data_IF_218682291498
#
_entry.id   IF_218682291498
#
_cell.length_a   1.000
_cell.length_b   1.000
_cell.length_c   1.000
_cell.angle_alpha   90.00
_cell.angle_beta   90.00
_cell.angle_gamma   90.00
#
_symmetry.space_group_name_H-M   'P 1'
#
loop_
_entity.id
_entity.type
_entity.pdbx_description
1 polymer ?
#
# COMPACT_ATOMS: atom_id res chain seq x y z
N UNK A 1 -32.82 -11.25 26.09
CA UNK A 1 -31.81 -11.31 25.23
C UNK A 1 -31.58 -9.51 25.32
N UNK A 2 -30.49 -9.30 25.68
CA UNK A 2 -30.11 -7.89 25.77
C UNK A 2 -28.49 -8.30 26.18
N UNK A 3 -27.39 -8.20 25.88
CA UNK A 3 -25.90 -8.68 26.11
C UNK A 3 -25.14 -8.64 25.07
N UNK A 4 -25.62 -9.07 23.99
CA UNK A 4 -24.28 -9.34 22.67
C UNK A 4 -23.93 -8.32 21.64
N UNK A 5 -24.09 -6.85 21.73
CA UNK A 5 -24.20 -6.02 21.47
C UNK A 5 -23.03 -4.69 21.71
N UNK A 6 -23.01 -5.06 23.26
CA UNK A 6 -22.20 -4.14 24.30
C UNK A 6 -20.46 -4.51 24.53
N UNK A 7 -20.41 -6.04 23.85
CA UNK A 7 -18.74 -5.91 23.90
C UNK A 7 -18.19 -5.65 22.98
N UNK A 8 -18.50 -5.21 21.65
CA UNK A 8 -17.75 -4.74 20.57
C UNK A 8 -17.43 -3.21 21.05
N UNK A 9 -17.96 -2.98 21.53
CA UNK A 9 -18.03 -1.39 21.81
C UNK A 9 -16.94 -0.83 22.65
N UNK A 10 -16.67 -1.66 23.76
CA UNK A 10 -15.19 -1.78 24.46
C UNK A 10 -14.20 -1.80 24.06
N UNK A 11 -14.07 -2.77 23.14
CA UNK A 11 -12.84 -3.07 22.79
C UNK A 11 -12.58 -1.65 21.54
N UNK A 12 -13.41 -1.33 20.59
CA UNK A 12 -13.38 -0.67 19.67
C UNK A 12 -12.90 0.95 20.52
N UNK A 13 -13.59 0.89 21.56
CA UNK A 13 -13.31 2.48 22.26
C UNK A 13 -11.93 2.56 23.38
N UNK A 14 -11.61 1.07 23.81
CA UNK A 14 -10.25 1.03 24.26
C UNK A 14 -8.87 1.41 23.06
N UNK A 15 -9.33 0.66 22.06
CA UNK A 15 -8.01 0.90 21.08
C UNK A 15 -7.93 2.07 20.53
N UNK A 16 -8.96 3.19 20.51
CA UNK A 16 -9.37 4.25 19.97
C UNK A 16 -8.65 5.23 21.01
N UNK A 17 -9.07 5.16 22.55
CA UNK A 17 -8.03 6.00 23.61
C UNK A 17 -6.64 5.45 23.26
N UNK A 18 -5.97 4.20 23.26
CA UNK A 18 -4.41 4.23 22.89
C UNK A 18 -4.06 4.52 21.48
N UNK A 19 -4.83 4.68 20.80
CA UNK A 19 -4.75 5.76 19.23
C UNK A 19 -4.73 6.99 19.51
N UNK A 20 -5.93 7.62 19.88
CA UNK A 20 -5.81 8.94 20.40
C UNK A 20 -4.63 9.36 20.87
N UNK A 21 -4.00 8.38 22.06
CA UNK A 21 -3.08 8.85 23.10
C UNK A 21 -1.68 9.03 22.74
N UNK A 22 -1.67 7.90 21.44
CA UNK A 22 -0.58 7.35 20.93
C UNK A 22 -0.28 8.39 19.47
N UNK A 23 -1.65 9.17 18.50
CA UNK A 23 -1.18 10.03 17.23
C UNK A 23 -1.69 11.31 17.17
N UNK A 24 -2.76 11.01 18.27
CA UNK A 24 -3.33 12.52 18.43
C UNK A 24 -4.45 12.12 17.59
N UNK A 25 -5.41 13.19 17.48
CA UNK A 25 -6.78 13.88 16.98
C UNK A 25 -6.46 14.62 15.94
N UNK A 26 -4.71 15.31 15.65
CA UNK A 26 -4.77 16.15 14.32
C UNK A 26 -4.48 15.72 12.64
N UNK A 27 -3.64 16.50 12.25
CA UNK A 27 -3.28 16.16 11.01
C UNK A 27 -2.28 14.83 10.70
N UNK A 28 -1.38 14.41 12.08
CA UNK A 28 -0.57 13.58 11.55
C UNK A 28 -1.30 12.37 11.87
N UNK A 29 -2.58 12.14 12.78
CA UNK A 29 -3.18 10.80 12.50
C UNK A 29 -4.08 10.62 11.39
N UNK A 30 -4.70 12.31 10.88
CA UNK A 30 -5.27 12.53 9.76
C UNK A 30 -4.52 11.69 8.81
N UNK A 31 -3.21 12.19 8.49
CA UNK A 31 -2.30 11.38 7.31
C UNK A 31 -2.20 10.20 7.52
N UNK A 32 -1.72 9.40 8.57
CA UNK A 32 -2.10 8.48 8.78
C UNK A 32 -3.20 7.19 8.54
N UNK A 33 -4.17 7.86 8.85
CA UNK A 33 -5.54 6.82 8.52
C UNK A 33 -5.98 7.16 7.38
N UNK A 34 -5.30 8.23 6.57
CA UNK A 34 -5.40 8.39 4.82
C UNK A 34 -4.33 7.50 4.19
N UNK A 35 -3.62 7.03 4.72
CA UNK A 35 -2.64 5.97 4.30
C UNK A 35 -2.83 4.58 4.50
N UNK A 36 -3.07 4.58 5.98
CA UNK A 36 -3.86 2.87 6.32
C UNK A 36 -4.72 2.89 5.11
N UNK A 37 -5.95 3.62 4.99
CA UNK A 37 -7.18 2.97 4.50
C UNK A 37 -6.61 3.17 2.80
N UNK A 38 -5.64 3.85 2.45
CA UNK A 38 -5.09 3.59 0.90
C UNK A 38 -4.58 2.12 0.46
N UNK A 39 -3.53 1.52 1.81
CA UNK A 39 -3.18 0.43 1.43
C UNK A 39 -4.31 -0.87 1.71
N UNK A 40 -5.60 -0.90 2.48
CA UNK A 40 -6.36 -1.32 2.52
C UNK A 40 -6.76 -1.69 1.34
N UNK A 41 -7.69 -0.65 1.15
CA UNK A 41 -8.04 -0.58 -0.63
C UNK A 41 -6.72 -1.05 -2.06
N UNK A 42 -5.49 -0.84 -1.76
CA UNK A 42 -4.63 -1.59 -2.57
C UNK A 42 -4.84 -3.20 -2.54
N UNK A 43 -5.25 -3.58 -1.06
CA UNK A 43 -4.97 -5.24 -0.89
C UNK A 43 -6.03 -5.88 -1.33
N UNK A 44 -7.03 -5.09 -1.03
CA UNK A 44 -8.58 -5.80 -1.98
C UNK A 44 -8.34 -5.39 -3.29
N UNK A 45 -7.71 -4.20 -3.92
CA UNK A 45 -7.36 -4.76 -5.38
C UNK A 45 -7.01 -6.09 -6.05
N UNK A 46 -5.74 -6.08 -5.37
CA UNK A 46 -4.57 -6.75 -5.28
C UNK A 46 -5.17 -8.45 -5.18
N UNK A 47 -5.95 -8.36 -4.24
CA UNK A 47 -6.65 -9.93 -4.25
C UNK A 47 -7.90 -10.18 -4.56
N UNK A 48 -8.75 -9.50 -5.44
CA UNK A 48 -9.57 -9.60 -6.64
C UNK A 48 -8.72 -9.71 -7.39
N UNK A 49 -7.66 -9.35 -7.94
CA UNK A 49 -6.44 -9.91 -9.06
C UNK A 49 -6.47 -10.96 -8.95
N UNK A 50 -5.89 -11.08 -8.21
CA UNK A 50 -5.23 -12.63 -7.61
C UNK A 50 -6.49 -14.15 -8.08
N UNK A 51 -7.56 -13.43 -7.26
CA UNK A 51 -9.04 -14.54 -7.43
C UNK A 51 -9.11 -14.05 -8.69
N UNK A 52 -9.85 -13.69 -9.98
CA UNK A 52 -9.79 -13.59 -10.84
C UNK A 52 -8.38 -14.25 -12.12
N UNK A 53 -7.45 -14.04 -11.99
CA UNK A 53 -6.47 -15.00 -12.27
C UNK A 53 -6.75 -16.56 -12.32
N UNK A 54 -6.99 -17.02 -10.73
CA UNK A 54 -7.26 -18.33 -10.57
C UNK A 54 -8.60 -19.02 -10.90
N UNK A 55 -9.72 -17.87 -10.95
CA UNK A 55 -10.91 -18.36 -11.45
C UNK A 55 -11.02 -18.12 -13.17
N UNK A 56 -10.55 -17.51 -13.58
CA UNK A 56 -9.82 -17.93 -15.37
C UNK A 56 -8.97 -19.26 -15.70
N UNK A 57 -7.78 -19.64 -15.02
CA UNK A 57 -7.07 -20.73 -15.32
C UNK A 57 -7.85 -21.86 -15.00
N UNK A 58 -8.64 -22.24 -14.09
CA UNK A 58 -9.32 -23.09 -13.64
C UNK A 58 -10.48 -23.91 -14.85
N UNK A 59 -10.20 -23.08 -15.89
CA UNK A 59 -10.73 -23.48 -17.09
C UNK A 59 -10.20 -24.20 -17.88
N UNK A 60 -9.42 -23.68 -18.26
CA UNK A 60 -8.31 -24.38 -19.50
C UNK A 60 -7.62 -25.53 -18.64
N UNK A 61 -7.08 -26.06 -17.89
CA UNK A 61 -6.73 -26.99 -17.31
C UNK A 61 -7.10 -28.51 -17.68
N UNK A 62 -8.58 -28.15 -17.97
CA UNK A 62 -9.46 -29.53 -18.30
C UNK A 62 -9.66 -29.92 -20.01
N UNK A 63 -9.00 -29.28 -20.73
CA UNK A 63 -8.98 -29.50 -22.00
C UNK A 63 -7.29 -29.67 -22.43
N UNK A 64 -6.39 -29.70 -21.65
CA UNK A 64 -5.02 -30.38 -22.23
C UNK A 64 -4.90 -31.75 -21.86
N UNK A 65 -5.79 -32.59 -22.48
CA UNK A 65 -5.63 -34.30 -23.17
C UNK A 65 -6.24 -34.40 -24.12
N UNK A 66 -4.84 -34.11 -25.02
CA UNK A 66 -4.94 -34.88 -26.35
C UNK A 66 -4.34 -34.01 -27.45
N UNK A 67 -3.09 -34.24 -27.45
CA UNK A 67 -2.32 -34.20 -28.70
C UNK A 67 -1.32 -34.31 -28.62
N UNK A 68 -0.20 -35.65 -28.95
CA UNK A 68 0.87 -35.65 -30.35
C UNK A 68 2.21 -35.34 -29.82
N UNK A 69 3.03 -35.99 -29.64
CA UNK A 69 4.53 -35.80 -30.09
C UNK A 69 4.99 -34.89 -31.42
N UNK A 70 5.64 -34.06 -31.17
CA UNK A 70 7.11 -33.98 -32.02
C UNK A 70 8.29 -33.71 -31.21
N UNK A 71 9.57 -34.01 -32.24
CA UNK A 71 10.58 -33.33 -31.42
C UNK A 71 11.37 -32.23 -31.14
N UNK A 72 12.17 -31.90 -30.10
CA UNK A 72 12.80 -31.30 -29.64
C UNK A 72 13.78 -30.43 -30.58
N UNK A 73 13.60 -29.10 -31.26
CA UNK A 73 14.58 -28.24 -31.44
C UNK A 73 15.07 -27.02 -30.44
N UNK A 74 16.55 -27.65 -29.93
CA UNK A 74 17.12 -27.45 -29.04
C UNK A 74 17.95 -26.28 -29.80
N UNK A 75 17.33 -25.02 -29.76
CA UNK A 75 17.64 -23.52 -30.01
C UNK A 75 17.14 -22.32 -29.43
N UNK A 76 16.39 -22.32 -28.23
CA UNK A 76 15.98 -21.01 -27.86
C UNK A 76 15.92 -21.24 -26.32
N UNK A 77 16.84 -21.11 -25.85
CA UNK A 77 17.67 -20.64 -24.28
C UNK A 77 19.22 -20.03 -24.19
N UNK A 78 17.93 -18.36 -24.40
CA UNK A 78 18.46 -17.10 -23.62
C UNK A 78 17.69 -16.21 -24.45
N UNK A 79 16.59 -15.64 -23.54
CA UNK A 79 16.97 -15.01 -22.20
C UNK A 79 15.53 -15.03 -21.38
N UNK A 80 15.28 -16.09 -20.78
CA UNK A 80 14.44 -16.00 -19.54
C UNK A 80 14.80 -15.11 -18.68
N UNK A 81 14.73 -13.99 -18.52
CA UNK A 81 14.35 -13.21 -17.41
C UNK A 81 13.02 -14.02 -17.11
N UNK A 82 13.25 -14.72 -16.02
CA UNK A 82 11.46 -14.57 -15.03
C UNK A 82 10.84 -13.15 -15.01
N UNK A 83 10.38 -12.79 -16.00
CA UNK A 83 9.29 -12.07 -16.16
C UNK A 83 8.43 -12.51 -15.19
N UNK A 84 8.23 -11.83 -13.75
CA UNK A 84 7.13 -11.95 -13.01
C UNK A 84 6.15 -11.47 -13.31
N UNK A 85 5.19 -12.66 -13.07
CA UNK A 85 3.75 -12.44 -14.06
C UNK A 85 3.09 -10.92 -13.37
N UNK A 86 2.80 -10.19 -14.10
CA UNK A 86 1.99 -8.82 -13.52
C UNK A 86 1.40 -8.63 -12.44
N UNK A 87 0.39 -9.58 -12.08
CA UNK A 87 -0.46 -9.65 -11.31
C UNK A 87 0.33 -9.81 -9.93
N UNK A 88 1.27 -11.21 -10.29
CA UNK A 88 2.46 -11.78 -9.02
C UNK A 88 2.84 -10.42 -8.73
N UNK A 89 3.54 -9.27 -9.57
CA UNK A 89 3.97 -8.29 -9.24
C UNK A 89 3.32 -7.61 -8.39
N UNK A 90 2.12 -7.00 -8.88
CA UNK A 90 0.66 -6.77 -7.71
C UNK A 90 0.21 -7.11 -6.64
N UNK A 91 1.19 -8.13 -6.51
CA UNK A 91 0.34 -8.80 -4.98
C UNK A 91 1.62 -9.03 -4.16
N UNK A 92 2.95 -8.97 -4.69
CA UNK A 92 4.27 -8.89 -4.18
C UNK A 92 4.31 -7.18 -3.55
N UNK A 93 3.59 -6.38 -4.36
CA UNK A 93 3.14 -4.44 -3.48
C UNK A 93 2.49 -4.48 -2.74
N UNK A 94 1.43 -5.34 -2.12
CA UNK A 94 0.99 -5.62 -0.96
C UNK A 94 1.89 -5.56 0.68
N UNK A 95 3.12 -6.43 0.23
CA UNK A 95 3.71 -6.67 1.16
C UNK A 95 4.54 -5.73 1.52
N UNK A 96 5.39 -4.84 0.69
CA UNK A 96 6.18 -3.69 0.35
C UNK A 96 4.75 -2.23 1.21
N UNK A 97 4.05 -2.21 0.72
CA UNK A 97 2.82 -1.19 1.28
C UNK A 97 2.85 -1.79 2.79
N UNK A 98 2.42 -2.87 3.18
CA UNK A 98 2.29 -3.51 4.27
C UNK A 98 3.41 -2.97 5.85
N UNK A 99 4.45 -2.92 4.95
CA UNK A 99 6.30 -2.76 5.56
C UNK A 99 5.62 -1.51 5.66
N UNK A 100 5.64 -0.54 5.13
CA UNK A 100 5.55 0.78 5.47
C UNK A 100 3.90 1.11 6.20
N UNK A 101 3.24 0.71 6.80
CA UNK A 101 2.44 1.26 7.51
C UNK A 101 3.01 1.22 8.76
N UNK A 102 4.21 0.26 9.25
CA UNK A 102 4.81 0.69 10.47
C UNK A 102 5.75 1.50 10.83
N UNK A 103 6.71 2.20 9.09
CA UNK A 103 7.11 3.20 8.97
C UNK A 103 6.09 4.50 9.35
N UNK A 104 5.14 4.72 9.11
CA UNK A 104 3.53 6.07 9.60
C UNK A 104 3.67 5.65 10.52
N UNK A 105 3.03 4.56 11.16
CA UNK A 105 3.22 4.79 12.74
C UNK A 105 4.14 5.41 13.58
N UNK A 106 5.41 4.40 13.22
CA UNK A 106 6.80 5.20 13.67
C UNK A 106 6.60 6.80 13.75
N UNK A 107 6.79 7.55 12.38
CA UNK A 107 6.55 8.87 12.10
C UNK A 107 5.35 9.35 12.55
N UNK A 108 4.40 9.04 12.66
CA UNK A 108 3.09 9.69 13.25
C UNK A 108 3.73 9.42 15.00
N UNK A 109 3.77 8.46 15.53
CA UNK A 109 4.14 8.78 16.78
C UNK A 109 4.77 9.76 17.36
N UNK A 110 6.21 9.54 16.76
CA UNK A 110 7.61 10.62 17.09
C UNK A 110 6.53 11.96 16.61
N UNK A 111 5.96 12.33 16.00
CA UNK A 111 5.52 13.32 15.79
C UNK A 111 4.54 13.98 16.37
N UNK A 112 3.69 13.45 17.19
CA UNK A 112 2.71 13.43 17.81
C UNK A 112 3.31 13.89 19.26
N UNK A 113 4.17 12.93 19.48
CA UNK A 113 4.77 12.89 21.10
C UNK A 113 5.75 14.50 21.05
N UNK A 114 5.97 14.76 20.00
CA UNK A 114 7.41 16.00 20.02
C UNK A 114 6.04 17.58 19.71
N UNK A 115 5.54 17.32 18.90
CA UNK A 115 4.77 18.25 18.26
C UNK A 115 3.22 18.22 18.08
N UNK A 116 2.64 17.56 19.21
CA UNK A 116 1.22 17.49 19.36
C UNK A 116 0.09 18.57 18.03
N UNK A 117 -0.51 18.30 17.48
CA UNK A 117 -1.43 18.71 16.51
C UNK A 117 -2.87 18.50 16.96
N UNK A 118 -3.81 18.83 17.30
CA UNK A 118 -5.09 18.99 17.34
C UNK A 118 -6.05 19.30 16.24
N UNK A 119 -5.66 20.62 15.18
CA UNK A 119 -6.30 20.80 13.95
C UNK A 119 -5.63 20.14 12.84
N UNK A 120 -6.34 20.36 11.70
CA UNK A 120 -5.79 20.16 10.14
C UNK A 120 -4.63 20.97 9.59
N UNK A 121 -4.06 22.13 10.38
CA UNK A 121 -3.11 22.95 9.89
C UNK A 121 -1.89 22.56 11.62
N UNK A 122 -0.86 22.71 10.55
CA UNK A 122 0.87 22.39 11.59
C UNK A 122 0.99 24.00 11.86
N UNK A 123 0.94 24.48 13.29
CA UNK A 123 1.02 25.22 13.77
C UNK A 123 2.92 25.91 13.10
N UNK A 124 2.54 27.48 13.08
CA UNK A 124 4.28 27.81 12.77
C UNK A 124 5.47 27.34 13.68
N UNK A 125 5.39 27.25 14.50
CA UNK A 125 6.43 26.51 15.83
C UNK A 125 6.65 25.06 15.32
N UNK A 126 6.00 24.44 15.12
CA UNK A 126 5.67 22.86 14.80
C UNK A 126 6.56 22.82 13.82
N UNK A 127 5.85 23.47 12.13
CA UNK A 127 6.20 23.54 10.87
C UNK A 127 7.97 24.14 11.00
N UNK A 128 8.59 24.59 11.45
CA UNK A 128 9.43 25.00 11.72
C UNK A 128 10.82 23.96 12.53
N UNK A 129 9.76 23.13 13.10
CA UNK A 129 10.76 21.99 13.72
C UNK A 129 10.90 20.93 12.96
N UNK A 130 9.91 20.90 11.92
CA UNK A 130 9.51 19.61 11.17
C UNK A 130 9.52 19.60 10.06
N UNK A 131 9.98 21.00 9.38
CA UNK A 131 10.20 21.10 8.09
C UNK A 131 8.94 20.49 7.22
N UNK A 132 9.19 20.18 6.51
CA UNK A 132 8.29 19.31 5.09
C UNK A 132 7.65 18.19 5.65
N UNK A 133 7.98 17.46 6.74
CA UNK A 133 7.18 16.14 6.71
C UNK A 133 6.06 16.03 6.66
N UNK A 134 5.12 17.29 7.14
CA UNK A 134 3.60 17.17 6.72
C UNK A 134 3.24 16.98 5.45
N UNK A 135 3.95 17.39 4.46
CA UNK A 135 3.97 17.63 2.79
C UNK A 135 4.44 16.16 1.89
N UNK A 136 4.81 15.22 2.97
CA UNK A 136 6.20 14.30 2.61
C UNK A 136 4.81 13.02 3.01
N UNK A 137 4.25 13.15 4.11
CA UNK A 137 3.15 11.97 4.33
C UNK A 137 2.07 12.09 3.64
N UNK A 138 1.35 13.37 3.24
CA UNK A 138 0.67 13.76 2.30
C UNK A 138 0.91 13.34 1.28
N UNK A 139 2.28 13.13 0.52
CA UNK A 139 2.08 13.23 -0.85
C UNK A 139 2.28 11.81 -0.58
N UNK A 140 2.77 10.83 0.60
CA UNK A 140 3.24 9.59 0.24
C UNK A 140 1.89 8.90 0.51
N UNK A 141 0.62 8.95 1.01
CA UNK A 141 -0.84 8.97 0.77
C UNK A 141 -1.01 8.81 -0.69
N UNK A 142 -0.89 9.95 -1.24
CA UNK A 142 -1.23 10.04 -2.31
C UNK A 142 -0.68 9.46 -3.41
N UNK A 143 0.36 8.74 -3.45
CA UNK A 143 1.19 7.91 -4.39
C UNK A 143 0.69 6.12 -4.08
N UNK A 144 0.27 6.22 -2.68
CA UNK A 144 -0.55 4.24 -2.47
C UNK A 144 -1.29 4.36 -3.36
N UNK A 145 -2.19 5.94 -3.34
CA UNK A 145 -3.72 6.40 -3.97
C UNK A 145 -3.56 5.74 -5.21
N UNK A 146 -2.47 6.49 -6.27
CA UNK A 146 -1.77 6.12 -7.23
C UNK A 146 -1.78 4.70 -7.70
N UNK A 147 -0.77 4.27 -6.98
CA UNK A 147 -1.32 2.66 -7.20
C UNK A 147 -2.52 1.71 -6.92
N UNK A 148 -3.29 2.36 -6.17
CA UNK A 148 -4.62 1.69 -6.25
C UNK A 148 -4.83 2.02 -7.39
N UNK A 149 -5.24 2.85 -7.88
CA UNK A 149 -5.38 3.26 -9.29
C UNK A 149 -4.89 2.44 -10.46
N UNK A 150 -3.81 2.63 -10.50
CA UNK A 150 -2.93 1.48 -11.86
C UNK A 150 -3.22 0.01 -11.36
N UNK A 151 -3.46 -0.66 -10.31
CA UNK A 151 -3.89 -1.59 -10.05
C UNK A 151 -5.13 -2.04 -10.16
N UNK A 152 -6.09 -1.18 -10.08
CA UNK A 152 -7.79 -1.06 -10.42
C UNK A 152 -7.93 -1.12 -11.89
N UNK A 153 -7.08 -0.56 -12.72
CA UNK A 153 -6.74 -0.50 -14.50
C UNK A 153 -6.42 -2.22 -14.89
N UNK A 154 -5.21 -2.66 -14.07
CA UNK A 154 -5.19 -4.15 -14.20
C UNK A 154 -6.11 -4.94 -14.16
N UNK A 155 -7.53 -4.71 -13.63
CA UNK A 155 -8.61 -5.53 -13.20
C UNK A 155 -9.27 -5.24 -14.38
N UNK A 156 -9.36 -4.11 -14.82
CA UNK A 156 -10.50 -3.74 -16.21
C UNK A 156 -9.69 -4.14 -17.61
N UNK A 157 -8.17 -4.46 -17.41
CA UNK A 157 -7.57 -4.97 -18.32
C UNK A 157 -7.41 -6.34 -19.44
N UNK A 158 -7.20 -7.04 -18.10
CA UNK A 158 -7.55 -8.26 -18.05
C UNK A 158 -8.68 -9.09 -19.21
N UNK A 159 -10.12 -8.57 -18.70
CA UNK A 159 -11.39 -9.10 -19.38
C UNK A 159 -11.67 -8.12 -20.38
N UNK A 160 -10.34 -7.27 -20.64
CA UNK A 160 -11.05 -6.24 -22.24
C UNK A 160 -9.77 -7.15 -23.04
N UNK A 161 -9.02 -8.32 -23.00
CA UNK A 161 -8.05 -8.60 -23.64
C UNK A 161 -6.25 -7.74 -23.23
N UNK A 162 -6.55 -6.53 -22.88
CA UNK A 162 -5.61 -5.70 -22.94
C UNK A 162 -4.16 -6.06 -21.91
N UNK A 163 -3.13 -5.78 -22.68
CA UNK A 163 -2.04 -6.53 -21.99
C UNK A 163 -1.91 -5.57 -20.32
N UNK A 164 -1.52 -6.08 -19.25
CA UNK A 164 -1.41 -5.30 -17.69
C UNK A 164 -0.20 -4.95 -17.40
N UNK A 165 0.93 -5.27 -18.43
CA UNK A 165 2.44 -4.54 -17.90
C UNK A 165 2.49 -3.33 -17.33
N UNK A 166 1.87 -2.54 -18.40
CA UNK A 166 1.95 -0.73 -18.32
C UNK A 166 1.36 -0.56 -16.58
N UNK A 167 0.49 -1.11 -16.13
CA UNK A 167 -0.72 -1.04 -14.87
C UNK A 167 0.33 -1.36 -13.62
N UNK A 168 1.16 -2.82 -13.90
CA UNK A 168 1.87 -3.20 -13.14
C UNK A 168 3.37 -2.73 -12.57
N UNK A 169 3.71 -2.10 -13.69
CA UNK A 169 4.98 -1.06 -14.09
C UNK A 169 4.37 0.43 -13.53
N UNK A 170 3.63 0.83 -13.42
CA UNK A 170 3.14 2.11 -12.59
C UNK A 170 2.97 1.78 -11.21
N UNK A 171 1.90 0.52 -10.85
CA UNK A 171 2.07 0.17 -9.53
C UNK A 171 3.35 0.16 -8.74
N UNK A 172 4.41 -0.78 -9.24
CA UNK A 172 5.72 -0.60 -8.61
C UNK A 172 6.44 0.67 -8.59
N UNK A 173 6.11 1.41 -9.82
CA UNK A 173 6.55 3.00 -9.28
C UNK A 173 5.49 3.82 -8.30
N UNK A 174 4.68 3.90 -8.21
CA UNK A 174 3.98 4.52 -7.43
C UNK A 174 4.10 4.10 -5.70
N UNK A 175 4.98 2.62 -5.78
CA UNK A 175 4.70 2.24 -3.84
C UNK A 175 6.21 2.82 -4.20
N UNK A 176 7.18 2.72 -5.21
CA UNK A 176 8.50 3.13 -4.59
C UNK A 176 8.48 5.47 -4.52
N UNK A 177 7.66 5.46 -5.27
CA UNK A 177 8.04 7.11 -5.05
C UNK A 177 7.28 7.21 -3.47
N UNK A 178 6.17 5.97 -2.76
CA UNK A 178 5.71 6.43 -1.70
C UNK A 178 7.30 5.85 -0.49
N UNK A 179 7.75 4.67 -0.69
CA UNK A 179 8.96 4.49 0.12
C UNK A 179 9.62 5.46 -0.06
N UNK A 180 10.90 6.37 -0.94
CA UNK A 180 11.00 7.13 -0.97
C UNK A 180 10.57 8.64 -0.14
N UNK A 181 9.43 8.96 -0.34
CA UNK A 181 9.00 10.21 0.11
C UNK A 181 9.00 9.93 2.14
N UNK A 182 8.32 8.64 2.77
CA UNK A 182 8.92 8.43 3.74
C UNK A 182 10.23 8.26 4.33
N UNK A 183 10.98 7.74 3.53
CA UNK A 183 12.41 7.88 3.88
C UNK A 183 13.26 8.91 3.85
N UNK A 184 12.53 9.70 2.77
CA UNK A 184 13.07 11.81 3.31
C UNK A 184 12.45 11.86 4.76
N UNK A 185 11.47 11.77 4.84
CA UNK A 185 10.40 12.28 5.82
C UNK A 185 11.03 11.87 7.32
N UNK A 186 11.60 10.40 7.27
CA UNK A 186 12.57 10.09 8.52
C UNK A 186 13.46 10.68 8.62
N UNK A 187 14.52 10.59 7.33
CA UNK A 187 15.67 11.42 7.33
C UNK A 187 15.41 13.00 8.18
N UNK A 188 14.41 13.51 7.84
CA UNK A 188 14.15 14.81 8.35
C UNK A 188 14.28 15.19 10.12
N UNK A 189 13.11 13.80 10.41
CA UNK A 189 12.70 13.82 11.52
C UNK A 189 14.09 13.23 12.60
N UNK A 190 15.31 12.59 12.11
CA UNK A 190 16.39 12.31 12.46
C UNK A 190 17.23 13.29 12.51
N UNK A 191 17.34 14.21 11.76
CA UNK A 191 18.39 15.85 11.61
C UNK A 191 17.60 16.20 13.09
N UNK A 192 16.40 16.31 13.01
CA UNK A 192 15.80 17.34 13.98
C UNK A 192 15.78 16.59 15.40
N UNK A 193 15.82 15.29 15.43
CA UNK A 193 15.95 14.69 16.49
C UNK A 193 17.98 14.53 17.32
N UNK A 194 18.66 14.90 16.07
CA UNK A 194 19.98 15.26 17.06
C UNK A 194 20.70 16.70 16.56
N UNK A 195 19.40 17.62 16.04
CA UNK A 195 20.32 19.32 16.84
C UNK A 195 19.71 19.36 18.30
#
# INVERSE_FOLDING_TARGET
MKGFLARFTKAGRSRQVSDDDRFGTGLWRHNRDRFIRAVDRYYTTAAALHEARNSGGSVAAGAASAKEEGPPDIDSRATAASANDPVDVIVDGTHRLNALVEVVDELTAALHARHPVTGQVVPGPARQAVGDVPELLTKASSKVGEAVLAASMARSEGPSGRAIDSSAEATVRFIADAEELLGRAREILARVEAS
#
